data_IF_461736511849
#
_entry.id   IF_461736511849
#
_cell.length_a   1.000
_cell.length_b   1.000
_cell.length_c   1.000
_cell.angle_alpha   90.00
_cell.angle_beta   90.00
_cell.angle_gamma   90.00
#
_symmetry.space_group_name_H-M   'P 1'
#
loop_
_entity.id
_entity.type
_entity.pdbx_description
1 polymer ?
#
# COMPACT_ATOMS: atom_id res chain seq x y z
N UNK A 1 -11.90 -16.25 -27.85
CA UNK A 1 -12.55 -15.11 -27.46
C UNK A 1 -11.42 -13.74 -28.39
N UNK A 2 -12.18 -12.67 -28.87
CA UNK A 2 -10.88 -11.89 -29.76
C UNK A 2 -11.15 -10.76 -28.35
N UNK A 3 -9.77 -10.67 -27.80
CA UNK A 3 -9.27 -9.94 -27.27
C UNK A 3 -8.78 -8.54 -27.57
N UNK A 4 -8.27 -7.58 -26.56
CA UNK A 4 -7.09 -6.34 -27.01
C UNK A 4 -5.56 -7.25 -27.48
N UNK A 5 -5.05 -6.31 -28.24
CA UNK A 5 -3.49 -6.28 -28.50
C UNK A 5 -2.64 -5.43 -28.23
N UNK A 6 -1.88 -5.29 -27.65
CA UNK A 6 -1.10 -4.50 -27.31
C UNK A 6 0.28 -4.45 -28.51
N UNK A 7 0.09 -3.52 -29.82
CA UNK A 7 0.76 -3.53 -30.92
C UNK A 7 1.99 -2.84 -30.77
N UNK A 8 2.18 -2.27 -29.96
CA UNK A 8 3.17 -1.23 -29.93
C UNK A 8 3.46 -0.54 -28.44
N UNK A 9 5.07 -0.32 -27.87
CA UNK A 9 5.22 0.29 -26.98
C UNK A 9 5.93 1.07 -26.87
N UNK A 10 6.14 2.71 -26.10
CA UNK A 10 7.49 3.42 -26.18
C UNK A 10 7.49 4.15 -25.27
N UNK A 11 8.32 3.98 -24.16
CA UNK A 11 8.70 4.87 -23.15
C UNK A 11 9.27 6.57 -23.64
N UNK A 12 8.34 7.26 -22.78
CA UNK A 12 7.99 8.65 -23.44
C UNK A 12 9.38 9.48 -22.11
N UNK A 13 8.95 8.81 -21.09
CA UNK A 13 10.17 9.34 -20.23
C UNK A 13 10.27 8.45 -19.33
N UNK A 14 11.31 8.76 -18.02
CA UNK A 14 11.53 7.16 -17.29
C UNK A 14 12.14 8.07 -16.21
N UNK A 15 11.88 7.95 -14.72
CA UNK A 15 12.39 8.33 -13.53
C UNK A 15 12.42 7.87 -12.46
N UNK A 16 13.18 7.32 -11.94
CA UNK A 16 13.51 6.20 -10.77
C UNK A 16 12.82 4.99 -11.15
N UNK A 17 11.41 5.30 -10.34
CA UNK A 17 11.32 3.42 -10.59
C UNK A 17 9.88 3.77 -11.72
N UNK A 18 9.66 5.16 -12.43
CA UNK A 18 8.20 4.83 -13.29
C UNK A 18 8.78 5.13 -14.67
N UNK A 19 7.93 4.69 -15.46
CA UNK A 19 7.81 5.22 -16.85
C UNK A 19 6.74 5.47 -17.84
N UNK A 20 6.80 6.67 -18.28
CA UNK A 20 5.74 7.33 -18.78
C UNK A 20 5.42 6.47 -20.12
N UNK A 21 4.62 5.75 -20.37
CA UNK A 21 4.52 4.39 -21.93
C UNK A 21 3.28 5.26 -22.69
N UNK A 22 3.68 5.36 -23.73
CA UNK A 22 2.56 5.40 -25.14
C UNK A 22 2.46 3.63 -25.66
N UNK A 23 1.36 3.32 -25.40
CA UNK A 23 1.07 2.07 -26.42
C UNK A 23 -0.15 2.58 -27.05
N UNK A 24 0.07 1.52 -28.55
CA UNK A 24 -0.68 1.50 -29.21
C UNK A 24 -1.37 0.04 -29.13
N UNK A 25 -3.21 0.04 -29.47
CA UNK A 25 -3.77 -1.43 -29.38
C UNK A 25 -4.35 -1.46 -30.12
N UNK A 26 -5.21 -2.80 -30.54
CA UNK A 26 -5.99 -2.74 -31.16
C UNK A 26 -7.54 -3.69 -30.86
N UNK A 27 -8.45 -3.13 -30.54
CA UNK A 27 -9.70 -3.68 -29.75
C UNK A 27 -10.03 -5.16 -30.47
N UNK A 28 -11.01 -5.47 -30.40
CA UNK A 28 -11.35 -6.91 -31.21
C UNK A 28 -12.12 -7.27 -32.18
N UNK A 29 -12.63 -5.56 -32.78
CA UNK A 29 -13.63 -5.18 -33.64
C UNK A 29 -12.42 -4.95 -34.59
N UNK A 30 -10.85 -4.76 -34.32
CA UNK A 30 -10.02 -4.31 -35.34
C UNK A 30 -9.87 -2.92 -35.68
N UNK A 31 -10.28 -2.13 -34.52
CA UNK A 31 -10.31 -0.70 -34.55
C UNK A 31 -8.76 -0.45 -33.39
N UNK A 32 -7.53 0.58 -33.81
CA UNK A 32 -6.54 1.12 -32.81
C UNK A 32 -6.97 2.12 -32.70
N UNK A 33 -5.88 2.47 -31.52
CA UNK A 33 -5.97 3.27 -30.40
C UNK A 33 -4.74 3.25 -30.01
N UNK A 34 -4.30 4.76 -28.94
CA UNK A 34 -3.29 5.13 -28.43
C UNK A 34 -3.81 5.13 -26.90
N UNK A 35 -3.05 4.84 -25.79
CA UNK A 35 -2.86 5.21 -24.68
C UNK A 35 -1.65 5.49 -23.49
N UNK A 36 -1.87 6.40 -23.32
CA UNK A 36 -0.40 6.58 -22.15
C UNK A 36 -0.68 6.49 -20.87
N UNK A 37 -0.18 5.68 -20.20
CA UNK A 37 0.03 5.57 -18.93
C UNK A 37 1.66 5.56 -18.29
N UNK A 38 1.26 5.45 -16.79
CA UNK A 38 2.35 5.10 -16.22
C UNK A 38 2.71 3.67 -15.80
N UNK A 39 3.72 3.53 -16.34
CA UNK A 39 4.46 1.85 -15.49
C UNK A 39 4.90 1.95 -14.06
N UNK A 40 4.66 0.87 -13.69
CA UNK A 40 5.18 0.70 -11.67
C UNK A 40 5.43 -0.39 -11.49
N UNK A 41 6.29 -0.42 -10.85
CA UNK A 41 6.97 -1.87 -10.39
C UNK A 41 5.89 -2.36 -9.48
N UNK A 42 5.16 -1.60 -8.71
CA UNK A 42 3.80 -1.77 -7.84
C UNK A 42 4.60 -1.45 -6.60
N UNK A 43 4.02 -1.59 -5.45
CA UNK A 43 4.01 -1.37 -3.79
C UNK A 43 3.33 -2.29 -3.14
N UNK A 44 3.89 -2.48 -1.55
CA UNK A 44 3.15 -3.39 -0.89
C UNK A 44 2.54 -1.86 0.38
N UNK A 45 1.55 -2.52 1.32
CA UNK A 45 1.37 -1.65 2.10
C UNK A 45 1.29 -2.73 3.03
N UNK A 46 1.29 -2.76 4.86
CA UNK A 46 0.64 -3.40 5.78
C UNK A 46 0.44 -2.66 6.45
N UNK A 47 -0.53 -3.48 7.49
CA UNK A 47 -1.51 -2.99 8.57
C UNK A 47 -0.85 -3.65 10.24
N UNK A 48 0.07 -2.64 10.37
CA UNK A 48 0.84 -3.39 11.60
C UNK A 48 -0.62 -2.84 12.89
N UNK A 49 -0.90 -4.55 13.53
CA UNK A 49 -1.86 -4.17 14.73
C UNK A 49 -1.44 -4.88 15.91
N UNK A 50 -1.78 -4.38 17.26
CA UNK A 50 -1.07 -5.11 18.67
C UNK A 50 -2.11 -4.58 19.34
N UNK A 51 -2.77 -5.82 20.42
CA UNK A 51 -3.41 -5.42 21.37
C UNK A 51 -3.28 -4.95 22.37
N UNK A 52 -3.40 -3.47 22.93
CA UNK A 52 -3.67 -2.84 23.76
C UNK A 52 -3.66 -3.47 25.23
N UNK A 53 -4.04 -2.87 26.62
CA UNK A 53 -3.68 -3.60 28.05
C UNK A 53 -5.09 -3.52 28.39
N UNK A 54 -6.16 -3.23 27.24
CA UNK A 54 -7.03 -2.95 27.23
C UNK A 54 -7.89 -4.34 26.73
N UNK A 55 -6.95 -5.20 26.27
CA UNK A 55 -7.40 -5.75 24.79
C UNK A 55 -8.26 -5.44 23.62
N UNK A 56 -8.07 -3.95 23.70
CA UNK A 56 -8.49 -3.81 22.31
C UNK A 56 -7.29 -3.60 20.94
N UNK A 57 -7.64 -3.81 19.96
CA UNK A 57 -6.51 -3.29 18.54
C UNK A 57 -6.16 -1.65 18.74
N UNK A 58 -4.63 -1.63 18.60
CA UNK A 58 -4.03 -0.45 17.92
C UNK A 58 -3.83 -0.57 16.91
N UNK A 59 -3.33 -0.18 15.68
CA UNK A 59 -3.12 0.34 14.26
C UNK A 59 -1.74 1.16 14.57
N UNK A 60 -0.81 0.81 13.91
CA UNK A 60 0.43 1.69 13.83
C UNK A 60 0.62 2.34 12.44
N UNK A 61 0.39 3.77 12.37
CA UNK A 61 0.42 4.34 11.44
C UNK A 61 1.72 5.50 11.28
N UNK A 62 1.42 5.78 9.81
CA UNK A 62 2.51 6.69 9.28
C UNK A 62 2.15 7.94 8.78
N UNK A 63 2.55 9.07 9.36
CA UNK A 63 1.73 10.75 9.21
C UNK A 63 3.55 11.23 8.05
N UNK A 64 3.27 11.20 6.68
CA UNK A 64 3.93 11.41 5.59
C UNK A 64 3.85 12.82 4.73
N UNK A 65 4.41 14.02 4.37
CA UNK A 65 4.45 14.74 3.38
C UNK A 65 4.57 13.90 1.93
N UNK A 66 3.27 14.67 1.38
CA UNK A 66 2.67 14.01 -0.23
C UNK A 66 3.12 15.07 -1.10
N UNK A 67 4.13 15.59 -1.43
CA UNK A 67 4.35 16.44 -2.37
C UNK A 67 3.59 17.10 -3.99
N UNK A 68 3.00 15.93 -4.29
CA UNK A 68 2.04 15.45 -5.21
C UNK A 68 0.39 16.54 -4.44
N UNK A 69 0.33 16.00 -3.51
CA UNK A 69 -0.85 16.59 -3.01
C UNK A 69 -0.88 17.89 -2.09
N UNK A 70 0.22 18.63 -1.67
CA UNK A 70 0.99 19.73 -1.07
C UNK A 70 0.07 19.44 0.16
N UNK A 71 0.40 18.59 1.11
CA UNK A 71 -0.06 17.72 2.19
C UNK A 71 0.08 17.00 2.96
N UNK A 72 -0.04 17.12 4.04
CA UNK A 72 0.13 15.46 5.21
C UNK A 72 -0.59 14.48 4.94
N UNK A 73 -0.61 13.30 4.64
CA UNK A 73 -1.23 12.23 4.36
C UNK A 73 -1.31 11.18 5.47
N UNK A 74 -2.21 10.62 6.29
CA UNK A 74 -2.23 9.46 7.01
C UNK A 74 -2.45 8.44 6.47
N UNK A 75 -1.63 7.28 6.96
CA UNK A 75 -1.04 6.12 5.64
C UNK A 75 -0.83 5.12 6.51
N UNK A 76 -0.94 3.83 6.30
CA UNK A 76 -0.37 2.63 6.89
C UNK A 76 1.09 2.55 6.28
N UNK A 77 1.86 1.96 6.63
CA UNK A 77 3.37 1.61 5.95
C UNK A 77 3.27 1.39 4.87
N UNK A 78 3.96 1.67 3.91
CA UNK A 78 3.82 0.82 2.87
C UNK A 78 5.74 1.74 1.86
N UNK A 79 5.58 0.81 0.85
CA UNK A 79 6.97 1.01 0.04
C UNK A 79 6.88 0.50 -1.39
N UNK A 80 7.69 0.73 -2.51
CA UNK A 80 7.44 0.18 -3.46
C UNK A 80 8.57 -0.60 -3.64
N UNK A 81 8.20 -2.01 -4.94
CA UNK A 81 8.76 -2.64 -4.70
C UNK A 81 9.91 -2.63 -6.01
N UNK A 82 11.35 -1.91 -5.29
CA UNK A 82 12.04 -1.39 -6.02
C UNK A 82 13.17 -2.49 -5.74
N UNK A 83 13.25 -3.70 -5.21
CA UNK A 83 14.48 -4.01 -5.44
C UNK A 83 13.65 -5.65 -6.38
N UNK A 84 14.58 -5.94 -7.22
CA UNK A 84 13.68 -7.07 -8.10
C UNK A 84 14.47 -8.35 -7.24
N UNK A 85 13.14 -8.80 -7.35
CA UNK A 85 12.81 -10.66 -7.21
C UNK A 85 12.82 -10.62 -5.62
N UNK A 86 12.50 -9.68 -4.55
CA UNK A 86 12.01 -9.40 -3.78
C UNK A 86 10.71 -10.33 -3.31
N UNK A 87 10.36 -11.07 -2.22
CA UNK A 87 8.76 -11.34 -2.16
C UNK A 87 8.15 -9.99 -1.48
N UNK A 88 7.27 -10.06 -1.69
CA UNK A 88 5.84 -9.09 -1.31
C UNK A 88 6.02 -8.70 0.27
N UNK A 89 5.78 -9.41 1.15
CA UNK A 89 6.13 -9.67 2.16
C UNK A 89 7.31 -9.40 2.61
N UNK A 90 8.18 -10.08 2.22
CA UNK A 90 9.43 -9.44 2.49
C UNK A 90 9.48 -7.87 2.73
N UNK A 91 9.54 -7.29 1.28
CA UNK A 91 9.31 -5.72 1.21
C UNK A 91 8.60 -5.14 2.20
N UNK A 92 7.35 -5.86 2.47
CA UNK A 92 6.05 -4.86 3.66
C UNK A 92 6.56 -5.11 4.69
N UNK A 93 7.30 -6.38 5.13
CA UNK A 93 8.16 -6.37 6.89
C UNK A 93 9.35 -5.13 6.57
N UNK A 94 10.16 -5.18 5.78
CA UNK A 94 11.35 -3.97 5.74
C UNK A 94 10.88 -2.82 6.00
N UNK A 95 9.44 -2.30 5.13
CA UNK A 95 8.88 -0.91 4.85
C UNK A 95 8.37 -0.97 6.63
N UNK A 96 7.66 -1.76 7.12
CA UNK A 96 7.24 -1.64 8.59
C UNK A 96 8.44 -1.56 9.45
N UNK A 97 9.74 -2.05 9.33
CA UNK A 97 10.67 -1.44 10.57
C UNK A 97 10.99 -0.41 10.29
N UNK A 98 11.50 -0.14 8.78
CA UNK A 98 12.20 1.38 8.53
C UNK A 98 11.67 2.46 8.69
N UNK A 99 10.18 2.34 8.45
CA UNK A 99 9.16 3.59 8.31
C UNK A 99 8.84 3.70 10.38
N UNK A 100 8.33 2.63 11.03
CA UNK A 100 8.12 2.30 12.12
C UNK A 100 8.52 1.70 13.34
N UNK A 101 9.56 1.22 13.05
CA UNK A 101 10.67 0.38 14.02
C UNK A 101 9.71 -0.71 14.35
N UNK A 102 9.05 -1.10 14.22
CA UNK A 102 8.21 -2.43 14.42
C UNK A 102 8.69 -3.80 13.23
N UNK A 103 8.54 -4.87 13.53
CA UNK A 103 8.37 -5.85 12.77
C UNK A 103 7.48 -6.61 13.47
N UNK A 104 7.15 -8.12 12.69
CA UNK A 104 6.14 -9.15 13.36
C UNK A 104 6.95 -10.72 12.44
N UNK A 105 6.54 -11.65 12.93
CA UNK A 105 6.34 -12.84 12.78
C UNK A 105 5.09 -13.51 12.29
N UNK A 106 4.06 -12.77 12.24
CA UNK A 106 2.44 -13.12 11.87
C UNK A 106 1.98 -12.00 10.93
N UNK A 107 2.32 -12.43 9.90
CA UNK A 107 2.38 -11.64 8.36
C UNK A 107 1.38 -12.60 7.77
N UNK A 108 0.06 -11.75 7.38
CA UNK A 108 -0.87 -12.07 6.89
C UNK A 108 -1.67 -11.67 5.58
N UNK A 109 -1.61 -12.33 4.19
CA UNK A 109 -2.37 -11.56 2.69
C UNK A 109 -3.39 -10.90 3.40
N UNK A 110 -3.77 -9.67 2.79
CA UNK A 110 -4.94 -9.00 2.77
C UNK A 110 -5.51 -8.71 1.20
N UNK A 111 -4.73 -9.23 0.41
CA UNK A 111 -5.06 -9.26 -0.96
C UNK A 111 -4.54 -8.21 -1.56
N UNK A 112 -4.96 -7.99 -2.59
CA UNK A 112 -4.33 -7.03 -3.89
C UNK A 112 -5.24 -5.55 -4.35
N UNK A 113 -4.95 -4.84 -4.82
CA UNK A 113 -5.80 -3.35 -5.20
C UNK A 113 -5.50 -2.92 -6.59
N UNK A 114 -5.94 -2.01 -7.13
CA UNK A 114 -5.48 -1.18 -7.86
C UNK A 114 -5.82 0.09 -7.94
N UNK A 115 -4.62 0.98 -7.78
CA UNK A 115 -4.85 2.36 -7.12
C UNK A 115 -5.98 3.33 -8.37
N UNK A 116 -5.38 3.28 -9.55
CA UNK A 116 -5.88 4.13 -10.46
C UNK A 116 -6.08 3.11 -11.74
N UNK A 117 -6.36 1.82 -12.34
CA UNK A 117 -6.08 1.42 -13.55
C UNK A 117 -6.27 2.04 -14.79
N UNK A 118 -6.87 3.42 -14.63
CA UNK A 118 -6.72 4.01 -15.73
C UNK A 118 -5.73 5.01 -16.24
N UNK A 119 -4.93 4.77 -15.14
CA UNK A 119 -3.53 6.05 -15.68
C UNK A 119 -2.72 5.11 -15.38
N UNK A 120 -2.16 3.97 -14.33
CA UNK A 120 -1.00 3.15 -14.31
C UNK A 120 -1.58 1.61 -13.85
N UNK A 121 -0.57 0.76 -14.25
CA UNK A 121 -0.58 -0.59 -13.74
C UNK A 121 -0.22 -1.18 -12.30
N UNK A 122 -0.19 0.28 -11.60
CA UNK A 122 0.74 -0.24 -10.30
C UNK A 122 -0.45 -1.01 -9.70
N UNK A 123 -0.01 -2.12 -9.03
CA UNK A 123 -0.92 -3.30 -8.10
C UNK A 123 -0.24 -3.23 -6.73
N UNK A 124 -0.81 -2.77 -5.72
CA UNK A 124 -0.47 -3.12 -4.41
C UNK A 124 -0.93 -4.35 -3.68
N UNK A 125 -0.32 -5.02 -3.14
CA UNK A 125 -0.22 -5.84 -2.34
C UNK A 125 -0.35 -5.77 -0.87
N UNK A 126 -1.13 -5.74 0.43
CA UNK A 126 -1.70 -5.18 1.06
C UNK A 126 -1.44 -6.85 2.37
N UNK A 127 -1.01 -6.53 3.24
CA UNK A 127 -0.71 -7.44 4.46
C UNK A 127 -1.31 -7.02 5.56
N UNK A 128 -1.20 -7.76 6.99
CA UNK A 128 -2.12 -7.89 8.03
C UNK A 128 -0.55 -8.23 8.79
N UNK A 129 -0.07 -7.19 9.50
CA UNK A 129 0.86 -8.13 10.84
C UNK A 129 0.00 -8.00 12.04
N UNK A 130 0.55 -9.03 12.94
CA UNK A 130 -0.12 -9.11 14.44
C UNK A 130 0.80 -9.24 14.95
N UNK A 131 0.72 -9.05 16.26
CA UNK A 131 2.26 -9.05 17.47
C UNK A 131 3.36 -8.96 17.49
N UNK A 132 3.14 -7.46 17.10
CA UNK A 132 4.38 -6.50 16.88
C UNK A 132 5.42 -6.39 17.51
N UNK A 133 6.56 -6.37 17.64
CA UNK A 133 7.74 -6.36 17.99
C UNK A 133 8.72 -5.15 17.57
N UNK A 134 8.57 -4.35 18.65
CA UNK A 134 9.80 -3.08 18.78
C UNK A 134 11.25 -3.68 17.94
N UNK A 135 11.62 -3.02 17.10
CA UNK A 135 13.04 -2.75 16.84
C UNK A 135 13.77 -2.04 16.76
N UNK A 136 14.67 -1.67 16.14
CA UNK A 136 15.54 -0.29 15.46
C UNK A 136 15.27 0.39 14.16
N UNK A 137 14.85 1.49 13.95
CA UNK A 137 14.26 1.87 12.92
C UNK A 137 15.23 2.45 12.32
N UNK A 138 15.12 2.41 10.76
CA UNK A 138 16.28 2.13 9.92
C UNK A 138 15.49 2.87 8.80
N UNK A 139 15.76 4.44 8.72
CA UNK A 139 14.87 5.34 7.76
C UNK A 139 15.96 6.16 6.90
N UNK A 140 15.67 6.21 6.11
CA UNK A 140 16.29 6.60 4.54
C UNK A 140 16.04 7.72 3.41
N UNK A 141 16.30 9.02 3.93
CA UNK A 141 15.92 9.77 2.93
C UNK A 141 15.05 11.06 3.95
N UNK A 142 15.26 12.26 2.83
CA UNK A 142 14.55 13.28 3.99
C UNK A 142 12.89 13.47 4.11
N UNK A 143 12.41 12.38 3.12
CA UNK A 143 10.53 12.55 3.32
C UNK A 143 10.40 11.55 4.48
N UNK A 144 11.28 10.49 5.08
CA UNK A 144 11.26 9.77 6.34
C UNK A 144 11.65 10.10 7.27
N UNK A 145 12.53 11.29 6.92
CA UNK A 145 12.98 12.21 8.23
C UNK A 145 12.20 12.69 9.06
N UNK A 146 11.32 13.38 7.99
CA UNK A 146 9.82 13.97 9.08
C UNK A 146 8.65 13.58 8.64
N UNK A 147 8.82 12.48 9.06
CA UNK A 147 7.26 11.14 9.02
C UNK A 147 7.49 10.85 10.73
N UNK A 148 5.89 10.89 10.79
CA UNK A 148 5.73 10.53 12.41
C UNK A 148 4.87 9.57 12.63
N UNK A 149 5.16 8.36 13.66
CA UNK A 149 4.80 7.49 13.79
C UNK A 149 3.27 8.15 14.67
N UNK A 150 2.21 7.27 14.18
CA UNK A 150 1.07 7.67 14.73
C UNK A 150 0.74 5.92 15.22
N UNK A 151 0.21 6.10 16.73
CA UNK A 151 -0.38 4.97 17.70
C UNK A 151 -2.14 4.98 17.66
N UNK A 152 -3.08 4.40 16.78
CA UNK A 152 -4.49 4.66 16.75
C UNK A 152 -5.38 3.78 17.28
N UNK A 153 -6.03 3.66 18.24
CA UNK A 153 -7.22 2.61 18.39
C UNK A 153 -7.85 2.04 16.65
N UNK A 154 -8.02 1.02 16.53
CA UNK A 154 -8.54 0.32 14.94
C UNK A 154 -9.85 1.15 14.80
N UNK A 155 -10.64 1.04 15.67
CA UNK A 155 -12.38 1.61 15.75
C UNK A 155 -11.96 2.98 15.15
N UNK A 156 -11.26 3.92 15.72
CA UNK A 156 -10.78 5.09 15.53
C UNK A 156 -10.57 5.17 14.19
N UNK A 157 -9.18 4.70 13.93
CA UNK A 157 -8.92 4.47 12.28
C UNK A 157 -10.09 4.68 11.32
N UNK A 158 -10.58 3.60 11.88
CA UNK A 158 -12.24 3.37 10.80
C UNK A 158 -13.54 4.27 11.20
N UNK A 159 -13.12 5.46 11.94
CA UNK A 159 -14.01 6.38 11.87
C UNK A 159 -13.34 7.46 10.99
N UNK A 160 -12.26 7.70 11.24
CA UNK A 160 -11.43 8.63 10.52
C UNK A 160 -11.38 8.31 9.23
N UNK A 161 -11.97 7.62 8.63
CA UNK A 161 -12.43 6.59 7.14
C UNK A 161 -13.59 7.51 6.71
N UNK A 162 -14.46 7.36 7.82
CA UNK A 162 -16.23 7.66 7.57
C UNK A 162 -16.02 9.10 7.22
N UNK A 163 -15.36 9.95 8.22
CA UNK A 163 -14.80 11.43 8.42
C UNK A 163 -13.96 12.11 7.23
N UNK A 164 -13.27 11.13 6.74
CA UNK A 164 -12.61 11.01 5.32
C UNK A 164 -11.23 11.82 6.15
N UNK A 165 -10.88 12.04 7.36
CA UNK A 165 -9.38 11.95 7.68
C UNK A 165 -7.98 11.19 7.40
N UNK A 166 -8.82 9.74 6.70
CA UNK A 166 -8.08 8.74 6.52
C UNK A 166 -8.88 8.49 5.35
N UNK A 167 -7.90 9.18 3.83
CA UNK A 167 -8.84 9.09 2.53
C UNK A 167 -7.51 8.54 1.90
N UNK A 168 -6.40 7.84 2.16
CA UNK A 168 -5.58 7.12 0.81
C UNK A 168 -5.89 5.66 0.91
N UNK A 169 -5.86 5.44 -0.29
CA UNK A 169 -7.30 4.16 -0.88
C UNK A 169 -5.85 2.79 -0.51
N UNK A 170 -4.78 2.80 -0.24
CA UNK A 170 -3.98 1.63 0.31
C UNK A 170 -4.49 1.72 2.24
N UNK A 171 -4.36 2.78 2.91
CA UNK A 171 -4.85 2.67 4.20
C UNK A 171 -6.79 2.44 4.28
N UNK A 172 -7.33 3.46 3.60
CA UNK A 172 -8.41 2.23 3.68
C UNK A 172 -9.13 1.12 3.65
N UNK A 173 -8.42 0.87 2.60
CA UNK A 173 -8.83 -1.11 2.14
C UNK A 173 -7.87 -1.54 2.76
N UNK A 174 -6.74 -1.49 3.55
CA UNK A 174 -5.79 -2.28 3.95
C UNK A 174 -6.67 -1.95 5.65
N UNK A 175 -7.03 -0.86 6.14
CA UNK A 175 -8.24 -1.25 7.20
C UNK A 175 -8.86 -1.98 7.94
N UNK A 176 -10.22 -1.66 6.22
CA UNK A 176 -11.04 -2.01 6.24
C UNK A 176 -11.29 -4.07 6.34
N UNK A 177 -10.31 -4.29 5.43
CA UNK A 177 -9.86 -5.81 5.02
C UNK A 177 -9.35 -6.03 6.52
N UNK A 178 -8.17 -5.48 7.96
CA UNK A 178 -7.60 -5.91 8.47
C UNK A 178 -8.91 -5.97 9.93
N UNK A 179 -10.41 -5.45 9.40
CA UNK A 179 -10.97 -5.33 10.27
C UNK A 179 -11.69 -6.47 10.84
N UNK A 180 -12.17 -6.59 9.25
CA UNK A 180 -13.00 -8.11 8.74
C UNK A 180 -12.51 -9.34 9.03
N UNK A 181 -10.61 -9.35 8.93
CA UNK A 181 -10.25 -10.51 9.39
C UNK A 181 -9.99 -10.66 10.84
N UNK A 182 -9.87 -9.79 12.13
CA UNK A 182 -9.53 -9.40 12.78
C UNK A 182 -11.39 -10.05 13.73
N UNK A 183 -11.99 -9.15 13.51
CA UNK A 183 -13.83 -9.32 13.61
C UNK A 183 -13.62 -11.43 13.45
N UNK A 184 -13.53 -11.27 12.12
CA UNK A 184 -13.94 -13.35 11.67
C UNK A 184 -12.97 -14.28 13.17
N UNK A 185 -11.79 -13.54 13.39
CA UNK A 185 -10.90 -14.91 14.06
C UNK A 185 -11.66 -15.06 15.41
N UNK A 186 -12.45 -13.06 16.22
CA UNK A 186 -12.71 -12.98 17.46
C UNK A 186 -14.00 -13.94 17.42
N UNK A 187 -14.85 -13.86 16.33
CA UNK A 187 -15.85 -14.81 16.44
C UNK A 187 -15.90 -16.16 16.29
N UNK A 188 -14.58 -16.33 15.82
CA UNK A 188 -14.18 -18.22 15.53
C UNK A 188 -14.10 -18.32 17.37
N UNK A 189 -13.72 -17.87 18.20
CA UNK A 189 -12.97 -17.76 19.45
C UNK A 189 -11.14 -18.60 19.13
N UNK A 190 -10.75 -18.10 17.93
CA UNK A 190 -9.24 -18.35 17.94
C UNK A 190 -8.60 -17.16 18.12
#
# INVERSE_FOLDING_TARGET
MAHFERISRTVLHEWVLWKLVQSRFRSPRGEEFVRTYVESPGATGIVPVRLNASGRYEVVMVRQYRPALGAYSLEIPAGMRDVAGEDPQATALRELQEETGFTSSDVRPLGQILQAPGITNAAVQLFLAVGLTEVAMDRHGPEEDDMTVEILLLDDALRMIETGEIDNAMAVVGLLRADQVLRAESASGK
#
